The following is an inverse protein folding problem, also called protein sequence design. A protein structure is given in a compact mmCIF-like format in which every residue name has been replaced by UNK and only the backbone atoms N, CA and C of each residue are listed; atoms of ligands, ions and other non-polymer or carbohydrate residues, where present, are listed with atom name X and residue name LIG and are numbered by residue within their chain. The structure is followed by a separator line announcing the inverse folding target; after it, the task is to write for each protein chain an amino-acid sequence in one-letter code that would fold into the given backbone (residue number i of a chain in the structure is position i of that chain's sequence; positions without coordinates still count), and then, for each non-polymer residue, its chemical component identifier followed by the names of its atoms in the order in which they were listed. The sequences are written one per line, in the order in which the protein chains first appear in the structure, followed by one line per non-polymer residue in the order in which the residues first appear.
data_IF_879617755507
#
_entry.id   IF_879617755507
#
_cell.length_a   1.000
_cell.length_b   1.000
_cell.length_c   1.000
_cell.angle_alpha   90.00
_cell.angle_beta   90.00
_cell.angle_gamma   90.00
#
_symmetry.space_group_name_H-M   'P 1'
#
loop_
_entity.id
_entity.type
_entity.pdbx_description
1 polymer ?
#
# COMPACT_ATOMS: atom_id res chain seq x y z
N UNK A 1 -7.32 18.24 3.88
CA UNK A 1 -8.17 16.85 3.45
C UNK A 1 -8.48 16.06 4.19
N UNK A 2 -9.54 15.75 4.87
CA UNK A 2 -9.42 14.55 5.93
C UNK A 2 -10.09 13.17 5.03
N UNK A 3 -8.66 12.32 5.38
CA UNK A 3 -9.18 11.04 4.48
C UNK A 3 -9.72 10.39 5.49
N UNK A 4 -11.27 9.81 4.19
CA UNK A 4 -12.16 8.65 4.76
C UNK A 4 -11.10 7.58 6.06
N UNK A 5 -9.54 7.48 5.95
CA UNK A 5 -9.68 6.57 6.53
C UNK A 5 -8.52 6.59 7.91
N UNK A 6 -8.78 8.40 8.47
CA UNK A 6 -7.96 8.81 9.50
C UNK A 6 -8.31 7.96 10.96
N UNK A 7 -9.68 7.67 11.29
CA UNK A 7 -9.94 7.13 12.31
C UNK A 7 -9.20 5.57 12.37
N UNK A 8 -9.58 5.41 10.98
CA UNK A 8 -8.38 3.32 11.24
C UNK A 8 -7.10 3.68 11.40
N UNK A 9 -6.62 4.79 11.59
CA UNK A 9 -4.98 4.97 11.51
C UNK A 9 -4.90 5.43 12.86
N UNK A 10 -5.58 6.50 13.34
CA UNK A 10 -6.15 6.64 14.67
C UNK A 10 -5.30 5.67 15.63
N UNK A 11 -6.91 4.18 15.17
CA UNK A 11 -6.86 2.98 16.12
C UNK A 11 -5.54 2.38 15.84
N UNK A 12 -4.88 2.18 14.40
CA UNK A 12 -3.86 1.67 14.18
C UNK A 12 -2.63 1.89 15.35
N UNK A 13 -2.04 3.17 15.46
CA UNK A 13 -1.57 3.98 16.35
C UNK A 13 -1.98 3.55 17.81
N UNK A 14 -2.48 3.87 17.98
CA UNK A 14 -3.14 3.57 19.71
C UNK A 14 -3.06 2.20 19.92
N UNK A 15 -3.23 1.28 19.17
CA UNK A 15 -3.51 -0.36 19.22
C UNK A 15 -2.30 -1.08 18.80
N UNK A 16 -1.17 -0.02 18.78
CA UNK A 16 0.18 -0.15 18.70
C UNK A 16 0.79 -1.29 17.71
N UNK A 17 0.18 -0.86 16.35
CA UNK A 17 -0.14 -1.81 15.18
C UNK A 17 1.48 -2.14 14.25
N UNK A 18 1.57 -0.66 14.46
CA UNK A 18 3.05 0.29 14.04
C UNK A 18 4.07 -0.19 14.55
N UNK A 19 4.24 0.17 16.04
CA UNK A 19 5.28 -0.25 17.14
C UNK A 19 6.28 -1.04 16.82
N UNK A 20 7.48 -0.70 16.71
CA UNK A 20 8.71 -1.50 16.99
C UNK A 20 8.71 -2.09 15.10
N UNK A 21 7.48 -1.59 14.24
CA UNK A 21 8.20 -2.10 12.97
C UNK A 21 9.28 -1.56 12.24
N UNK A 22 9.59 -2.18 11.08
CA UNK A 22 10.98 -2.05 10.72
C UNK A 22 10.00 -0.61 9.49
N UNK A 23 10.89 -0.07 8.59
CA UNK A 23 10.12 1.18 7.54
C UNK A 23 9.38 0.24 6.62
N UNK A 24 10.08 -0.32 6.31
CA UNK A 24 9.31 -1.01 4.44
C UNK A 24 8.07 -1.79 5.44
N UNK A 25 7.73 -2.04 6.94
CA UNK A 25 6.66 -2.81 7.08
C UNK A 25 5.90 -2.37 7.31
N UNK A 26 6.55 -0.90 8.09
CA UNK A 26 5.37 0.26 8.30
C UNK A 26 4.68 0.91 6.54
N UNK A 27 5.24 1.13 5.74
CA UNK A 27 5.02 1.35 4.57
C UNK A 27 3.97 0.27 3.89
N UNK A 28 4.08 -0.93 3.98
CA UNK A 28 3.35 -2.43 3.77
C UNK A 28 2.06 -2.17 4.32
N UNK A 29 2.01 -2.02 5.74
CA UNK A 29 1.01 -2.04 6.63
C UNK A 29 -0.50 -0.71 6.54
N UNK A 30 0.59 0.17 5.96
CA UNK A 30 -0.12 1.74 5.33
C UNK A 30 -0.64 1.94 3.95
N UNK A 31 0.12 0.96 3.47
CA UNK A 31 -0.40 1.07 2.03
C UNK A 31 -1.85 0.53 1.70
N UNK A 32 -2.14 -0.92 2.47
CA UNK A 32 -3.62 -1.29 2.77
C UNK A 32 -5.01 -0.39 3.04
N UNK A 33 -4.50 0.98 3.95
CA UNK A 33 -5.12 2.14 4.44
C UNK A 33 -5.31 3.02 2.43
N UNK A 34 -4.64 2.85 1.89
CA UNK A 34 -4.69 4.22 0.71
C UNK A 34 -4.92 3.68 -0.28
N UNK A 35 -4.69 2.04 -0.73
CA UNK A 35 -4.51 1.03 -1.93
C UNK A 35 -6.47 0.79 -1.70
N UNK A 36 -7.03 1.17 -3.05
CA UNK A 36 -8.27 0.81 -3.22
C UNK A 36 -8.37 -0.46 -4.71
N UNK A 37 -9.08 -1.19 -4.13
CA UNK A 37 -8.83 -2.09 -5.17
C UNK A 37 -9.77 -1.80 -5.89
N UNK A 38 -9.67 -1.64 -7.22
CA UNK A 38 -10.56 -1.31 -8.51
C UNK A 38 -11.59 -2.82 -8.78
N UNK A 39 -13.04 -2.17 -7.93
CA UNK A 39 -13.81 -3.68 -8.42
C UNK A 39 -13.76 -3.32 -9.75
N UNK A 40 -13.02 -4.69 -10.80
CA UNK A 40 -13.64 -4.61 -11.97
C UNK A 40 -14.82 -4.46 -12.37
N UNK A 41 -14.90 -2.87 -13.43
CA UNK A 41 -16.07 -2.53 -13.86
C UNK A 41 -16.45 -4.00 -14.68
N UNK A 42 -17.80 -4.96 -14.35
CA UNK A 42 -17.88 -5.65 -15.52
C UNK A 42 -18.33 -4.86 -16.50
N UNK A 43 -17.31 -5.13 -17.48
CA UNK A 43 -17.28 -4.77 -19.16
C UNK A 43 -18.65 -5.43 -19.63
N UNK A 44 -19.62 -4.80 -20.00
CA UNK A 44 -20.67 -5.81 -20.41
C UNK A 44 -20.59 -5.27 -21.90
N UNK A 45 -19.69 -6.75 -22.93
CA UNK A 45 -19.15 -6.55 -23.82
C UNK A 45 -19.65 -8.24 -24.14
N UNK A 46 -19.98 -8.86 -24.83
CA UNK A 46 -19.64 -10.20 -25.34
C UNK A 46 -18.65 -10.61 -26.29
N UNK A 47 -17.60 -10.96 -26.16
CA UNK A 47 -16.28 -11.01 -26.61
C UNK A 47 -15.78 -12.36 -26.34
N UNK A 48 -15.67 -13.55 -26.78
CA UNK A 48 -15.02 -14.03 -27.16
C UNK A 48 -13.71 -15.19 -26.22
N UNK A 49 -13.70 -16.06 -25.72
CA UNK A 49 -13.28 -17.38 -25.08
C UNK A 49 -12.14 -17.66 -25.93
N UNK A 50 -11.03 -17.18 -25.77
CA UNK A 50 -9.88 -18.33 -26.16
C UNK A 50 -9.42 -19.37 -24.96
N UNK A 51 -10.04 -19.98 -25.37
CA UNK A 51 -9.38 -21.35 -24.67
C UNK A 51 -8.04 -21.69 -25.39
N UNK A 52 -6.84 -21.46 -24.59
CA UNK A 52 -5.69 -21.77 -24.65
C UNK A 52 -5.32 -23.53 -24.14
N UNK A 53 -4.73 -24.45 -24.69
CA UNK A 53 -4.70 -26.08 -23.78
C UNK A 53 -3.90 -25.38 -22.74
N UNK A 54 -4.11 -26.41 -21.77
CA UNK A 54 -3.40 -26.29 -20.75
C UNK A 54 -1.98 -27.13 -20.57
N UNK A 55 -0.88 -25.93 -20.50
CA UNK A 55 0.32 -25.94 -20.57
C UNK A 55 0.92 -27.16 -19.24
N UNK A 56 1.37 -27.95 -19.64
CA UNK A 56 2.28 -28.86 -18.15
C UNK A 56 2.96 -27.67 -17.55
N UNK A 57 2.89 -28.08 -16.42
CA UNK A 57 3.67 -27.44 -15.55
C UNK A 57 5.30 -27.45 -15.42
N UNK A 58 5.88 -26.82 -15.73
CA UNK A 58 7.16 -26.21 -15.73
C UNK A 58 7.44 -26.10 -13.94
N UNK A 59 8.32 -26.47 -13.36
CA UNK A 59 8.99 -26.65 -12.00
C UNK A 59 9.30 -24.84 -11.36
N UNK A 60 7.58 -24.26 -10.92
CA UNK A 60 7.95 -22.94 -10.30
C UNK A 60 9.44 -23.23 -10.00
N UNK A 61 10.53 -22.29 -10.50
CA UNK A 61 11.01 -21.71 -10.01
C UNK A 61 10.67 -20.40 -9.24
N UNK A 62 11.14 -20.21 -7.70
CA UNK A 62 10.86 -19.31 -7.13
C UNK A 62 11.38 -18.51 -7.70
N UNK A 63 10.53 -17.07 -7.75
CA UNK A 63 11.13 -15.99 -7.99
C UNK A 63 12.26 -15.28 -7.28
N UNK A 64 13.36 -14.89 -8.11
CA UNK A 64 14.74 -14.35 -7.70
C UNK A 64 14.33 -13.01 -6.83
N UNK A 65 13.51 -12.38 -6.78
CA UNK A 65 12.76 -11.06 -6.28
C UNK A 65 11.95 -11.50 -4.94
N UNK A 66 12.47 -12.16 -3.76
CA UNK A 66 11.62 -11.97 -2.96
C UNK A 66 12.63 -11.56 -1.59
N UNK A 67 12.59 -10.61 -1.82
CA UNK A 67 13.41 -9.26 -0.65
C UNK A 67 12.46 -9.04 0.20
N UNK A 68 11.91 -9.79 0.47
CA UNK A 68 11.07 -9.77 1.74
C UNK A 68 11.09 -11.28 2.43
N UNK A 69 12.40 -11.41 3.58
CA UNK A 69 12.49 -13.08 4.30
C UNK A 69 11.01 -13.42 4.46
N UNK A 70 10.95 -14.44 4.82
CA UNK A 70 9.86 -15.41 5.34
C UNK A 70 9.08 -14.92 7.39
N UNK A 71 10.19 -14.43 7.98
CA UNK A 71 9.85 -13.99 8.87
C UNK A 71 9.30 -12.87 8.98
N UNK A 72 9.59 -11.60 7.83
CA UNK A 72 9.03 -10.26 7.66
C UNK A 72 7.53 -10.35 7.09
N UNK A 73 7.48 -11.49 6.25
CA UNK A 73 6.17 -11.91 5.52
C UNK A 73 5.03 -12.02 6.77
N UNK A 74 5.68 -12.75 7.82
CA UNK A 74 4.75 -13.37 8.28
C UNK A 74 4.86 -11.99 9.64
N UNK A 75 5.30 -10.99 9.60
CA UNK A 75 5.30 -9.84 10.98
C UNK A 75 4.02 -9.11 9.55
N UNK A 76 4.32 -8.74 8.21
CA UNK A 76 3.16 -7.97 7.65
C UNK A 76 2.07 -8.64 7.78
N UNK A 77 1.93 -9.63 7.82
CA UNK A 77 0.31 -10.72 8.23
C UNK A 77 0.02 -10.27 9.06
N UNK A 78 1.09 -10.38 10.30
CA UNK A 78 0.26 -10.37 11.39
C UNK A 78 -0.19 -8.98 11.96
N UNK A 79 0.81 -7.55 11.21
CA UNK A 79 0.28 -6.51 11.50
C UNK A 79 -1.01 -6.15 10.14
N UNK A 80 -1.12 -6.27 9.10
CA UNK A 80 -2.48 -6.49 8.83
C UNK A 80 -3.95 -7.19 9.10
N UNK A 81 -3.53 -8.27 9.73
CA UNK A 81 -4.60 -8.87 10.51
C UNK A 81 -4.87 -8.02 11.73
N UNK A 82 -3.69 -7.16 12.23
CA UNK A 82 -4.44 -6.40 13.47
C UNK A 82 -5.33 -5.49 12.92
N UNK A 83 -4.78 -4.56 11.72
CA UNK A 83 -5.23 -3.60 11.19
C UNK A 83 -6.71 -3.76 11.06
N UNK A 84 -6.82 -4.71 10.07
CA UNK A 84 -8.28 -4.93 9.81
C UNK A 84 -9.44 -5.45 10.84
N UNK A 85 -8.50 -5.89 12.04
CA UNK A 85 -9.38 -6.22 13.67
C UNK A 85 -9.98 -4.94 13.94
N UNK A 86 -9.22 -3.50 13.39
CA UNK A 86 -9.63 -2.32 13.87
C UNK A 86 -10.29 -1.74 12.87
N UNK A 87 -10.53 -2.10 11.86
CA UNK A 87 -11.32 -1.63 10.52
C UNK A 87 -12.55 -2.39 10.79
N UNK A 88 -12.81 -3.67 11.23
CA UNK A 88 -13.85 -4.66 11.52
C UNK A 88 -14.49 -4.07 13.10
N UNK A 89 -14.23 -3.26 13.76
CA UNK A 89 -14.10 -2.84 14.98
C UNK A 89 -15.07 -1.60 14.79
N UNK A 90 -14.78 -0.70 14.46
CA UNK A 90 -15.23 0.67 13.32
C UNK A 90 -16.09 0.08 12.93
N UNK A 91 -16.15 -0.76 11.80
CA UNK A 91 -17.39 -0.52 11.04
C UNK A 91 -18.79 -1.21 11.78
N UNK A 92 -18.13 -2.07 13.04
CA UNK A 92 -19.17 -2.32 13.89
C UNK A 92 -20.05 -1.53 14.64
N UNK A 93 -19.48 -0.48 15.45
CA UNK A 93 -19.70 1.01 15.66
C UNK A 93 -20.39 1.75 14.80
N UNK A 94 -19.76 2.07 13.45
CA UNK A 94 -20.17 3.14 12.42
C UNK A 94 -22.22 1.82 11.91
N UNK A 95 -22.30 1.08 12.15
CA UNK A 95 -23.25 0.38 12.26
C UNK A 95 -24.53 0.14 13.44
N UNK A 96 -24.16 0.47 14.15
CA UNK A 96 -24.99 1.07 15.57
C UNK A 96 -25.32 2.52 15.54
N UNK A 97 -24.42 2.96 15.90
CA UNK A 97 -24.79 4.59 15.32
C UNK A 97 -25.36 5.37 13.92
N UNK A 98 -25.39 4.11 12.77
CA UNK A 98 -25.79 4.50 11.92
C UNK A 98 -25.26 6.09 10.52
N UNK A 99 -23.73 5.72 11.00
CA UNK A 99 -23.31 6.90 10.67
C UNK A 99 -22.55 6.14 8.96
N UNK A 100 -21.84 6.77 8.07
CA UNK A 100 -21.40 6.57 6.94
C UNK A 100 -19.98 5.68 7.54
N UNK A 101 -20.15 4.68 6.78
CA UNK A 101 -18.38 3.42 6.68
C UNK A 101 -17.47 3.98 6.56
N UNK A 102 -16.54 3.59 7.16
CA UNK A 102 -14.69 4.00 6.52
C UNK A 102 -14.46 2.62 6.03
N UNK A 103 -13.65 2.75 4.71
CA UNK A 103 -13.12 1.92 3.97
C UNK A 103 -12.47 0.98 4.28
N UNK A 104 -12.76 -0.39 4.29
CA UNK A 104 -11.77 -1.28 5.13
C UNK A 104 -10.25 -1.60 4.48
N UNK A 105 -9.12 -1.75 4.91
CA UNK A 105 -7.92 -2.05 4.63
C UNK A 105 -7.95 -3.06 3.46
N UNK A 106 -7.34 -2.73 2.34
CA UNK A 106 -7.06 -3.56 1.23
C UNK A 106 -5.58 -4.32 1.19
N UNK A 107 -5.09 -5.35 1.66
CA UNK A 107 -3.83 -5.26 1.53
C UNK A 107 -3.18 -6.12 0.22
N UNK A 108 -3.55 -6.08 -1.02
CA UNK A 108 -3.76 -6.36 -2.15
C UNK A 108 -2.03 -5.71 -2.40
N UNK A 109 -1.79 -4.58 -1.91
CA UNK A 109 -0.19 -3.80 -2.31
C UNK A 109 0.96 -4.15 -1.49
N UNK A 110 0.31 -4.46 -0.46
CA UNK A 110 1.24 -4.56 0.91
C UNK A 110 2.66 -5.18 0.86
N UNK A 111 2.57 -6.36 0.13
CA UNK A 111 4.03 -7.09 -0.47
C UNK A 111 4.80 -6.45 -1.65
N UNK A 112 4.21 -5.92 -2.52
CA UNK A 112 4.57 -4.93 -3.52
C UNK A 112 5.73 -3.74 -2.64
N UNK A 113 4.73 -2.68 -1.71
CA UNK A 113 5.09 -1.40 -1.22
C UNK A 113 6.23 -2.31 -0.14
N UNK A 114 6.32 -2.98 -0.01
CA UNK A 114 7.25 -3.43 1.59
C UNK A 114 8.89 -4.08 0.14
N UNK A 115 8.43 -4.45 -0.41
CA UNK A 115 9.39 -4.89 -1.18
C UNK A 115 10.02 -3.50 -2.27
N UNK A 116 9.02 -3.03 -2.83
CA UNK A 116 9.82 -1.49 -3.25
C UNK A 116 10.77 -0.51 -2.44
N UNK A 117 9.78 -0.38 -0.84
CA UNK A 117 11.20 -0.23 -0.09
C UNK A 117 12.13 -0.33 0.59
N UNK A 118 12.53 -1.67 0.22
CA UNK A 118 13.65 -2.59 0.56
C UNK A 118 14.51 -2.48 -0.49
N UNK A 119 14.01 -1.53 -1.63
CA UNK A 119 14.86 -1.49 -2.66
C UNK A 119 14.71 -2.85 -4.09
N UNK A 120 13.50 -3.46 -4.30
CA UNK A 120 13.54 -4.15 -5.32
C UNK A 120 13.03 -3.18 -6.07
N UNK A 121 13.48 -3.65 -7.55
CA UNK A 121 13.24 -3.01 -8.80
C UNK A 121 11.86 -2.25 -9.44
N UNK A 122 11.89 -1.71 -10.00
CA UNK A 122 10.22 -1.47 -10.28
C UNK A 122 9.37 -2.17 -11.23
N UNK A 123 10.25 -3.41 -11.87
CA UNK A 123 9.63 -4.12 -12.85
C UNK A 123 9.25 -5.37 -11.66
N UNK A 124 9.72 -5.81 -10.89
CA UNK A 124 10.15 -6.89 -9.88
C UNK A 124 8.52 -6.62 -8.87
N UNK A 125 8.39 -5.01 -8.42
CA UNK A 125 7.51 -4.30 -7.61
C UNK A 125 6.21 -4.94 -8.14
N UNK A 126 5.99 -4.37 -9.39
CA UNK A 126 4.90 -4.40 -10.11
C UNK A 126 4.46 -6.14 -10.25
N UNK A 127 5.38 -6.96 -10.52
CA UNK A 127 5.19 -8.21 -10.87
C UNK A 127 4.44 -8.58 -9.84
N UNK A 128 5.34 -8.81 -8.35
CA UNK A 128 4.05 -8.85 -7.17
C UNK A 128 3.10 -8.33 -7.01
N UNK A 129 2.48 -6.94 -7.19
CA UNK A 129 1.77 -6.36 -7.46
C UNK A 129 0.77 -6.75 -7.97
N UNK A 130 0.86 -7.30 -9.14
CA UNK A 130 -0.31 -8.01 -10.66
C UNK A 130 -0.40 -9.44 -9.88
N UNK A 131 0.21 -9.93 -9.06
CA UNK A 131 0.02 -11.05 -8.47
C UNK A 131 -0.82 -11.16 -7.49
N UNK A 132 -0.66 -10.14 -6.15
CA UNK A 132 -0.95 -10.11 -5.22
C UNK A 132 -2.90 -9.03 -5.55
N UNK A 133 -2.75 -8.18 -5.68
CA UNK A 133 -3.36 -7.05 -5.95
C UNK A 133 -4.35 -6.88 -7.21
N UNK A 134 -3.84 -7.56 -8.50
CA UNK A 134 -3.99 -7.82 -9.57
C UNK A 134 -3.78 -7.02 -10.59
N UNK A 135 -4.50 -7.20 -12.19
CA UNK A 135 -3.08 -6.04 -13.02
C UNK A 135 -3.38 -4.54 -12.68
N UNK A 136 -2.44 -3.94 -11.99
CA UNK A 136 -2.31 -2.71 -12.06
C UNK A 136 -0.98 -1.91 -13.23
N UNK A 137 -1.62 -1.00 -13.54
CA UNK A 137 -0.82 0.21 -14.57
C UNK A 137 0.01 0.52 -14.19
N UNK A 138 1.73 0.96 -14.85
CA UNK A 138 2.47 1.51 -13.58
C UNK A 138 2.48 2.87 -13.27
N UNK A 139 1.71 3.63 -13.94
CA UNK A 139 1.41 4.98 -13.39
C UNK A 139 0.46 4.64 -12.03
N UNK A 140 -0.70 4.10 -12.00
CA UNK A 140 -1.49 3.76 -10.99
C UNK A 140 -0.40 3.30 -9.77
N UNK A 141 0.21 2.66 -9.75
CA UNK A 141 0.99 2.37 -8.88
C UNK A 141 2.03 3.34 -7.97
N UNK A 142 2.70 4.51 -9.32
CA UNK A 142 3.34 5.47 -8.85
C UNK A 142 2.29 6.50 -7.99
N UNK A 143 1.45 6.62 -8.65
CA UNK A 143 0.30 7.66 -8.02
C UNK A 143 0.13 7.03 -6.12
N UNK A 144 -0.10 5.69 -6.11
CA UNK A 144 -0.35 5.34 -5.00
C UNK A 144 0.38 5.23 -4.04
N UNK A 145 1.91 4.95 -4.24
CA UNK A 145 3.02 5.24 -3.72
C UNK A 145 3.05 6.76 -3.16
N UNK A 146 2.57 7.70 -3.96
CA UNK A 146 3.02 9.16 -3.83
C UNK A 146 2.07 9.39 -2.38
N UNK A 147 0.66 8.88 -2.74
CA UNK A 147 -0.69 9.16 -1.77
C UNK A 147 0.06 8.12 -0.19
N UNK A 148 0.76 7.15 -0.19
CA UNK A 148 0.87 6.29 0.57
C UNK A 148 1.95 7.34 1.58
N UNK A 149 3.14 7.87 0.61
CA UNK A 149 4.38 8.92 1.04
C UNK A 149 3.86 10.02 1.81
N UNK A 150 2.75 10.60 1.67
CA UNK A 150 1.82 11.45 2.21
C UNK A 150 1.43 11.26 3.23
N UNK A 151 0.41 10.18 3.80
CA UNK A 151 0.35 9.48 4.61
C UNK A 151 1.16 9.26 5.55
N UNK A 152 2.28 8.32 5.16
CA UNK A 152 3.38 8.23 6.17
C UNK A 152 3.96 8.97 6.75
N UNK A 153 4.41 10.09 6.34
CA UNK A 153 4.69 11.45 6.46
C UNK A 153 3.94 12.31 7.88
N UNK A 154 2.46 11.82 7.63
CA UNK A 154 1.28 12.82 8.72
C UNK A 154 1.85 11.37 9.84
N UNK A 155 1.85 9.97 9.75
CA UNK A 155 2.33 9.13 10.78
C UNK A 155 3.48 9.74 11.38
N UNK A 156 4.53 9.85 10.86
CA UNK A 156 6.04 10.49 11.35
C UNK A 156 5.66 11.52 12.11
N UNK A 157 4.55 12.28 12.08
CA UNK A 157 4.37 13.81 12.82
C UNK A 157 3.64 13.59 13.71
N UNK A 158 2.87 12.26 14.14
CA UNK A 158 1.68 12.06 14.97
C UNK A 158 2.29 10.86 15.78
N UNK A 159 2.43 9.58 15.45
CA UNK A 159 3.22 8.84 16.04
C UNK A 159 3.57 9.30 18.09
N UNK A 160 3.04 8.51 18.69
CA UNK A 160 3.10 8.82 20.17
C UNK A 160 4.27 8.52 20.11
N UNK A 161 5.05 7.28 19.88
CA UNK A 161 6.41 6.67 20.09
C UNK A 161 7.40 7.08 19.15
N UNK A 162 8.40 7.85 19.76
CA UNK A 162 9.63 8.06 18.77
C UNK A 162 10.62 6.88 18.11
N UNK A 163 10.22 5.62 18.15
CA UNK A 163 10.89 4.88 17.32
C UNK A 163 9.90 4.53 15.97
N UNK A 164 8.58 4.67 16.41
CA UNK A 164 7.74 4.40 15.08
C UNK A 164 7.70 5.48 14.30
N UNK A 165 7.76 6.97 15.20
CA UNK A 165 8.30 7.93 14.58
C UNK A 165 9.17 8.36 13.40
N UNK A 166 10.46 7.49 13.95
CA UNK A 166 11.81 7.78 13.36
C UNK A 166 11.51 6.86 12.10
N UNK A 167 10.77 5.77 12.17
CA UNK A 167 10.45 4.52 11.31
C UNK A 167 9.99 5.08 10.11
N UNK A 168 8.50 5.52 10.29
CA UNK A 168 7.92 6.17 9.38
C UNK A 168 8.28 7.29 8.72
N UNK A 169 9.20 8.24 9.71
CA UNK A 169 9.89 9.03 8.77
C UNK A 169 10.99 8.54 7.75
N UNK A 170 11.87 7.59 8.19
CA UNK A 170 12.74 6.60 7.03
C UNK A 170 11.33 5.49 5.91
N UNK A 171 10.53 5.47 6.18
CA UNK A 171 9.95 4.89 4.86
C UNK A 171 9.23 5.73 4.32
N UNK A 172 9.07 6.93 4.75
CA UNK A 172 8.75 7.80 3.39
C UNK A 172 9.51 8.16 2.57
N UNK A 173 11.29 8.16 3.17
CA UNK A 173 12.43 8.50 1.92
C UNK A 173 12.64 7.29 1.31
N UNK A 174 12.17 5.84 1.68
CA UNK A 174 12.27 4.90 1.17
C UNK A 174 11.70 4.67 0.03
N UNK A 175 10.03 5.41 0.25
CA UNK A 175 9.14 5.08 -1.10
C UNK A 175 9.36 6.30 -1.95
N UNK A 176 9.93 7.34 -1.46
CA UNK A 176 10.14 8.38 -2.56
C UNK A 176 11.46 8.28 -3.42
N UNK A 177 11.69 7.37 -4.40
CA UNK A 177 12.86 7.04 -4.85
C UNK A 177 12.73 6.65 -6.32
N UNK A 178 13.56 6.54 -7.29
CA UNK A 178 13.76 6.58 -8.64
C UNK A 178 12.67 7.36 -9.45
N UNK A 179 11.31 6.15 -9.82
CA UNK A 179 10.69 6.96 -11.23
C UNK A 179 9.28 7.33 -10.26
N UNK A 180 9.07 6.84 -8.77
CA UNK A 180 7.96 8.33 -8.15
C UNK A 180 8.77 9.65 -7.57
N UNK A 181 10.13 9.31 -7.20
CA UNK A 181 10.88 10.96 -7.43
C UNK A 181 10.88 11.69 -8.65
N UNK A 182 11.33 11.48 -9.69
CA UNK A 182 11.21 11.89 -10.65
C UNK A 182 9.53 12.68 -11.10
N UNK A 183 8.98 11.60 -10.80
CA UNK A 183 7.37 12.43 -11.04
C UNK A 183 6.85 14.22 -10.28
N UNK A 184 7.74 13.61 -9.32
CA UNK A 184 7.22 14.83 -8.17
C UNK A 184 8.60 16.08 -9.08
N UNK A 185 9.37 16.04 -9.68
CA UNK A 185 10.24 17.23 -9.86
C UNK A 185 9.14 17.89 -10.96
N UNK A 186 8.66 16.93 -11.74
CA UNK A 186 7.58 17.34 -12.44
C UNK A 186 6.67 18.44 -12.45
N UNK A 187 5.98 17.91 -11.51
CA UNK A 187 5.06 18.35 -10.68
C UNK A 187 5.39 20.34 -10.42
N UNK A 188 6.41 20.10 -9.72
CA UNK A 188 6.87 21.27 -8.90
C UNK A 188 7.25 22.29 -10.37
N UNK A 189 8.07 21.93 -11.21
CA UNK A 189 8.35 22.70 -12.12
C UNK A 189 7.04 23.30 -13.25
N UNK A 190 5.88 22.87 -13.46
CA UNK A 190 4.80 23.04 -14.00
C UNK A 190 4.09 24.47 -13.07
N UNK A 191 4.39 24.48 -11.66
CA UNK A 191 3.68 25.45 -10.90
C UNK A 191 4.17 26.54 -10.68
N UNK A 192 5.50 26.26 -11.13
CA UNK A 192 6.49 27.58 -11.02
C UNK A 192 6.51 28.41 -12.37
N UNK A 193 5.57 28.39 -13.18
CA UNK A 193 5.74 29.23 -14.59
C UNK A 193 4.27 30.17 -15.12
N UNK A 194 3.29 30.20 -13.37
CA UNK A 194 2.08 31.08 -13.73
C UNK A 194 2.83 32.43 -12.89
N UNK A 195 3.53 32.95 -13.40
CA UNK A 195 3.42 34.77 -12.87
C UNK A 195 3.89 35.41 -14.29
N UNK A 196 2.94 36.20 -14.09
CA UNK A 196 3.08 37.11 -15.02
C UNK A 196 3.95 38.84 -14.87
#
# INVERSE_FOLDING_TARGET
VYHESDLLVAEALSGAVLEGAEPAIIAGVLSAVVFEKRRARKAFGPGRSRHGPPGQGAPRRKPAGDRLGEKRRLELTERLARLAHHGERIRALEEIHTVPRTAQPEPGLATAVAAWARGASFGTTLEVAARDAGEMAPGDFVRTVRQLADLVQQVGMVAPDPETAASATAAHDLLLRDVVAAGTLRSSAIAGVVSP
#
